data_IF_793433364684
#
_entry.id   IF_793433364684
#
_cell.length_a   1.000
_cell.length_b   1.000
_cell.length_c   1.000
_cell.angle_alpha   90.00
_cell.angle_beta   90.00
_cell.angle_gamma   90.00
#
_symmetry.space_group_name_H-M   'P 1'
#
loop_
_entity.id
_entity.type
_entity.pdbx_description
1 polymer ?
2 non-polymer ?
3 non-polymer ?
4 water ?
#
# COMPACT_ATOMS: atom_id res chain seq x y z
N UNK A 2 -2.65 -33.20 -10.33
CA UNK A 2 -2.75 -31.74 -10.47
C UNK A 2 -2.53 -31.08 -9.12
N UNK A 3 -1.72 -30.04 -9.13
CA UNK A 3 -1.43 -29.28 -7.93
C UNK A 3 -1.40 -27.78 -8.27
N UNK A 4 -1.81 -26.95 -7.32
CA UNK A 4 -1.65 -25.50 -7.43
C UNK A 4 -0.55 -25.11 -6.44
N UNK A 5 0.46 -24.39 -6.90
CA UNK A 5 1.55 -24.02 -6.01
C UNK A 5 1.65 -22.51 -5.96
N UNK A 6 1.51 -21.92 -4.77
CA UNK A 6 1.54 -20.48 -4.65
C UNK A 6 2.91 -20.01 -4.25
N UNK A 7 3.23 -18.78 -4.61
CA UNK A 7 4.46 -18.15 -4.17
C UNK A 7 4.24 -16.66 -4.02
N UNK A 8 5.21 -16.00 -3.39
CA UNK A 8 5.21 -14.55 -3.34
C UNK A 8 4.72 -13.96 -2.03
N UNK A 9 4.48 -14.81 -1.04
CA UNK A 9 4.12 -14.29 0.26
C UNK A 9 5.34 -13.68 0.90
N UNK A 10 5.14 -13.05 2.03
CA UNK A 10 6.24 -12.46 2.76
C UNK A 10 5.77 -11.23 3.50
N UNK A 11 6.75 -10.49 4.02
CA UNK A 11 6.53 -9.31 4.79
C UNK A 11 6.47 -8.14 3.81
N UNK A 12 5.51 -7.23 4.00
CA UNK A 12 5.32 -6.13 3.08
C UNK A 12 4.98 -4.87 3.88
N UNK A 13 5.54 -3.73 3.50
CA UNK A 13 5.25 -2.47 4.19
C UNK A 13 3.84 -1.98 3.85
N UNK A 14 3.16 -1.39 4.82
CA UNK A 14 1.87 -0.76 4.54
C UNK A 14 2.05 0.26 3.42
N UNK A 15 1.08 0.31 2.51
CA UNK A 15 1.19 1.23 1.40
C UNK A 15 1.94 0.59 0.23
N UNK A 16 2.57 -0.53 0.51
CA UNK A 16 3.37 -1.26 -0.46
C UNK A 16 2.53 -2.19 -1.33
N UNK A 17 3.21 -2.88 -2.25
CA UNK A 17 2.51 -3.76 -3.16
C UNK A 17 3.13 -5.14 -3.16
N UNK A 18 2.36 -6.12 -3.62
CA UNK A 18 2.89 -7.47 -3.69
C UNK A 18 2.31 -8.19 -4.89
N UNK A 19 3.00 -9.24 -5.32
CA UNK A 19 2.50 -10.08 -6.39
C UNK A 19 2.58 -11.53 -5.96
N UNK A 20 1.43 -12.18 -5.86
CA UNK A 20 1.39 -13.61 -5.56
C UNK A 20 1.24 -14.40 -6.85
N UNK A 21 1.81 -15.60 -6.88
CA UNK A 21 1.65 -16.40 -8.08
C UNK A 21 1.00 -17.73 -7.74
N UNK A 22 0.21 -18.24 -8.66
CA UNK A 22 -0.41 -19.52 -8.48
C UNK A 22 -0.23 -20.27 -9.76
N UNK A 23 0.66 -21.26 -9.72
CA UNK A 23 1.03 -22.04 -10.87
C UNK A 23 0.29 -23.37 -10.79
N UNK A 24 -0.39 -23.72 -11.87
CA UNK A 24 -1.15 -24.95 -11.92
C UNK A 24 -0.36 -25.97 -12.73
N UNK A 25 -0.38 -27.22 -12.30
CA UNK A 25 0.39 -28.24 -12.98
C UNK A 25 0.00 -28.34 -14.45
N UNK A 26 1.00 -28.51 -15.31
CA UNK A 26 0.71 -28.76 -16.71
C UNK A 26 -0.02 -27.63 -17.39
N UNK A 27 -1.25 -27.94 -17.80
CA UNK A 27 -2.09 -27.01 -18.54
C UNK A 27 -3.46 -27.01 -17.89
N UNK A 28 -3.46 -27.45 -16.63
CA UNK A 28 -4.66 -27.46 -15.80
C UNK A 28 -5.32 -26.09 -15.69
N UNK A 29 -6.64 -26.12 -15.85
CA UNK A 29 -7.53 -25.00 -15.59
C UNK A 29 -7.31 -23.83 -16.53
N UNK A 30 -6.55 -24.06 -17.60
CA UNK A 30 -6.11 -22.97 -18.47
C UNK A 30 -7.28 -22.21 -19.12
N UNK A 31 -8.44 -22.84 -19.22
CA UNK A 31 -9.63 -22.17 -19.72
C UNK A 31 -10.78 -22.20 -18.69
N UNK A 32 -10.44 -22.35 -17.43
CA UNK A 32 -11.48 -22.46 -16.41
C UNK A 32 -11.44 -21.26 -15.51
N UNK A 33 -11.70 -21.48 -14.23
CA UNK A 33 -11.73 -20.34 -13.34
C UNK A 33 -10.73 -20.56 -12.22
N UNK A 34 -10.08 -19.47 -11.85
CA UNK A 34 -9.16 -19.52 -10.73
C UNK A 34 -9.46 -18.34 -9.85
N UNK A 35 -9.30 -18.51 -8.54
CA UNK A 35 -9.60 -17.43 -7.62
C UNK A 35 -8.59 -17.34 -6.49
N UNK A 36 -8.62 -16.21 -5.78
CA UNK A 36 -7.80 -15.98 -4.61
C UNK A 36 -8.71 -15.74 -3.42
N UNK A 37 -8.43 -16.43 -2.31
CA UNK A 37 -9.16 -16.25 -1.06
C UNK A 37 -8.14 -15.91 0.03
N UNK A 38 -8.60 -15.35 1.13
CA UNK A 38 -7.68 -15.09 2.23
C UNK A 38 -8.28 -15.44 3.56
N UNK A 39 -7.41 -15.82 4.49
CA UNK A 39 -7.87 -16.25 5.80
C UNK A 39 -7.08 -15.41 6.77
N UNK A 40 -7.77 -14.45 7.37
CA UNK A 40 -7.18 -13.58 8.37
C UNK A 40 -7.14 -14.33 9.68
N UNK A 41 -6.29 -13.88 10.62
CA UNK A 41 -6.21 -14.50 11.93
C UNK A 41 -7.58 -14.76 12.57
N UNK A 42 -7.86 -16.02 12.93
CA UNK A 42 -9.09 -16.35 13.62
C UNK A 42 -10.34 -16.37 12.75
N UNK A 43 -10.18 -16.14 11.44
CA UNK A 43 -11.32 -16.08 10.54
C UNK A 43 -11.37 -17.15 9.45
N UNK A 44 -12.59 -17.50 9.02
CA UNK A 44 -12.76 -18.35 7.85
C UNK A 44 -12.42 -17.55 6.60
N UNK A 45 -12.02 -18.30 5.57
CA UNK A 45 -11.59 -17.82 4.27
C UNK A 45 -12.63 -16.94 3.59
N UNK A 46 -12.20 -15.81 3.03
CA UNK A 46 -13.10 -14.94 2.27
C UNK A 46 -12.50 -14.70 0.87
N UNK A 47 -13.33 -14.47 -0.14
CA UNK A 47 -12.80 -14.30 -1.48
C UNK A 47 -12.15 -12.93 -1.62
N UNK A 48 -11.11 -12.87 -2.47
CA UNK A 48 -10.37 -11.65 -2.79
C UNK A 48 -10.69 -11.29 -4.24
N UNK A 49 -10.39 -12.21 -5.15
CA UNK A 49 -10.69 -11.98 -6.56
C UNK A 49 -10.65 -13.29 -7.32
N UNK A 50 -11.24 -13.29 -8.50
CA UNK A 50 -11.33 -14.49 -9.30
C UNK A 50 -11.32 -14.10 -10.76
N UNK A 51 -10.94 -15.05 -11.62
CA UNK A 51 -10.92 -14.78 -13.04
C UNK A 51 -11.49 -15.95 -13.82
N UNK A 52 -12.28 -15.64 -14.85
CA UNK A 52 -12.67 -16.64 -15.83
C UNK A 52 -11.63 -16.65 -16.91
N UNK A 53 -10.85 -17.72 -16.96
CA UNK A 53 -9.76 -17.79 -17.90
C UNK A 53 -10.29 -17.95 -19.33
N UNK A 54 -11.58 -18.27 -19.45
CA UNK A 54 -12.24 -18.22 -20.77
C UNK A 54 -12.79 -16.82 -21.03
N UNK A 55 -11.98 -15.94 -21.59
CA UNK A 55 -12.39 -14.56 -21.76
C UNK A 55 -11.56 -13.59 -20.93
N UNK A 56 -11.35 -13.94 -19.66
CA UNK A 56 -10.53 -13.11 -18.80
C UNK A 56 -11.28 -12.14 -17.90
N UNK A 57 -12.62 -12.21 -17.86
CA UNK A 57 -13.34 -11.34 -16.94
C UNK A 57 -12.97 -11.64 -15.47
N UNK A 58 -12.74 -10.61 -14.67
CA UNK A 58 -12.41 -10.79 -13.26
C UNK A 58 -13.53 -10.29 -12.35
N UNK A 59 -13.48 -10.74 -11.10
CA UNK A 59 -14.45 -10.38 -10.09
C UNK A 59 -13.65 -10.15 -8.84
N UNK A 60 -14.09 -9.21 -8.00
CA UNK A 60 -13.33 -8.91 -6.79
C UNK A 60 -14.20 -8.46 -5.62
N UNK A 61 -13.69 -8.71 -4.42
CA UNK A 61 -14.31 -8.26 -3.19
C UNK A 61 -14.26 -6.75 -3.14
N UNK A 62 -15.30 -6.13 -2.58
CA UNK A 62 -15.34 -4.67 -2.45
C UNK A 62 -14.05 -4.13 -1.85
N UNK A 63 -13.48 -4.86 -0.89
CA UNK A 63 -12.31 -4.38 -0.15
C UNK A 63 -11.05 -4.25 -1.00
N UNK A 64 -11.04 -4.84 -2.19
CA UNK A 64 -9.83 -4.77 -3.01
C UNK A 64 -10.07 -4.14 -4.37
N UNK A 65 -11.32 -3.87 -4.70
CA UNK A 65 -11.64 -3.18 -5.95
C UNK A 65 -10.74 -1.97 -6.20
N UNK A 66 -10.16 -1.89 -7.39
CA UNK A 66 -9.33 -0.75 -7.75
C UNK A 66 -7.96 -0.84 -7.13
N UNK A 67 -7.71 -1.94 -6.40
CA UNK A 67 -6.46 -2.18 -5.67
C UNK A 67 -5.77 -3.48 -6.07
N UNK A 68 -6.52 -4.58 -6.09
CA UNK A 68 -5.98 -5.92 -6.40
C UNK A 68 -6.42 -6.40 -7.77
N UNK A 69 -5.44 -6.70 -8.62
CA UNK A 69 -5.72 -7.22 -9.97
C UNK A 69 -5.04 -8.55 -10.32
N UNK A 70 -5.66 -9.33 -11.19
CA UNK A 70 -5.11 -10.62 -11.64
C UNK A 70 -4.50 -10.60 -13.03
N UNK A 71 -3.33 -11.20 -13.22
CA UNK A 71 -2.79 -11.31 -14.58
C UNK A 71 -2.46 -12.78 -14.86
N UNK A 72 -2.20 -13.08 -16.13
CA UNK A 72 -2.08 -14.45 -16.58
C UNK A 72 -0.85 -14.65 -17.44
N UNK A 73 -0.09 -15.71 -17.17
CA UNK A 73 1.01 -16.08 -18.05
C UNK A 73 0.71 -17.43 -18.65
N UNK A 74 0.27 -17.43 -19.90
CA UNK A 74 -0.18 -18.65 -20.53
C UNK A 74 0.93 -19.70 -20.66
N UNK A 75 2.13 -19.28 -21.07
CA UNK A 75 3.24 -20.24 -21.21
C UNK A 75 3.52 -20.99 -19.91
N UNK A 76 3.38 -20.31 -18.78
CA UNK A 76 3.75 -20.92 -17.49
C UNK A 76 2.53 -21.43 -16.75
N UNK A 77 1.37 -21.34 -17.38
CA UNK A 77 0.09 -21.74 -16.79
C UNK A 77 -0.02 -21.24 -15.37
N UNK A 78 0.22 -19.95 -15.23
CA UNK A 78 0.32 -19.32 -13.91
C UNK A 78 -0.55 -18.09 -13.88
N UNK A 79 -1.24 -17.83 -12.77
CA UNK A 79 -1.94 -16.56 -12.63
C UNK A 79 -1.36 -15.82 -11.44
N UNK A 80 -1.45 -14.50 -11.50
CA UNK A 80 -0.85 -13.67 -10.48
C UNK A 80 -1.88 -12.75 -9.86
N UNK A 81 -1.76 -12.53 -8.55
CA UNK A 81 -2.54 -11.52 -7.87
C UNK A 81 -1.64 -10.35 -7.54
N UNK A 82 -1.83 -9.22 -8.24
CA UNK A 82 -1.14 -7.99 -7.90
C UNK A 82 -2.00 -7.15 -6.96
N UNK A 83 -1.40 -6.80 -5.83
CA UNK A 83 -2.07 -6.09 -4.75
C UNK A 83 -1.26 -4.84 -4.39
N UNK A 84 -1.89 -3.68 -4.44
CA UNK A 84 -1.20 -2.45 -4.08
C UNK A 84 -1.91 -1.73 -2.93
N UNK A 85 -1.31 -0.64 -2.46
CA UNK A 85 -1.82 0.10 -1.30
C UNK A 85 -2.20 -0.83 -0.17
N UNK A 86 -1.27 -1.71 0.19
CA UNK A 86 -1.52 -2.73 1.20
C UNK A 86 -1.76 -2.14 2.57
N UNK A 87 -2.78 -2.67 3.25
CA UNK A 87 -3.12 -2.19 4.58
C UNK A 87 -2.78 -3.29 5.55
N UNK A 88 -2.55 -2.95 6.84
CA UNK A 88 -2.28 -3.97 7.85
C UNK A 88 -3.39 -5.01 7.85
N UNK A 89 -4.62 -4.59 7.59
CA UNK A 89 -5.78 -5.50 7.54
C UNK A 89 -5.75 -6.49 6.39
N UNK A 90 -4.81 -6.31 5.45
CA UNK A 90 -4.64 -7.26 4.34
C UNK A 90 -3.81 -8.48 4.79
N UNK A 91 -3.37 -8.49 6.04
CA UNK A 91 -2.57 -9.59 6.57
C UNK A 91 -3.44 -10.85 6.60
N UNK A 92 -2.94 -11.94 6.03
CA UNK A 92 -3.68 -13.19 6.01
C UNK A 92 -2.92 -14.26 5.26
N UNK A 93 -3.41 -15.48 5.35
CA UNK A 93 -2.90 -16.52 4.50
C UNK A 93 -3.71 -16.45 3.22
N UNK A 94 -3.03 -16.27 2.09
CA UNK A 94 -3.70 -16.20 0.79
C UNK A 94 -3.62 -17.53 0.07
N UNK A 95 -4.76 -18.00 -0.39
CA UNK A 95 -4.86 -19.29 -1.06
C UNK A 95 -5.30 -19.06 -2.48
N UNK A 96 -4.72 -19.84 -3.39
CA UNK A 96 -5.21 -19.96 -4.76
C UNK A 96 -6.25 -21.09 -4.84
N UNK A 97 -7.23 -20.95 -5.72
CA UNK A 97 -8.21 -22.01 -5.87
C UNK A 97 -8.54 -22.12 -7.33
N UNK A 98 -9.04 -23.27 -7.74
CA UNK A 98 -9.45 -23.46 -9.12
C UNK A 98 -10.68 -24.34 -9.17
N UNK A 99 -11.39 -24.25 -10.27
CA UNK A 99 -12.55 -25.10 -10.50
C UNK A 99 -12.67 -25.25 -11.99
N UNK A 100 -13.28 -26.35 -12.39
CA UNK A 100 -13.56 -26.61 -13.77
C UNK A 100 -14.85 -25.88 -14.09
N UNK A 101 -14.86 -25.14 -15.19
CA UNK A 101 -16.05 -24.38 -15.52
C UNK A 101 -15.88 -22.96 -15.01
N UNK A 102 -16.72 -22.08 -15.51
CA UNK A 102 -16.61 -20.66 -15.21
C UNK A 102 -17.12 -20.26 -13.83
N UNK A 103 -16.83 -19.02 -13.44
CA UNK A 103 -17.49 -18.42 -12.30
C UNK A 103 -18.22 -17.13 -12.77
N UNK A 104 -19.02 -16.54 -11.90
CA UNK A 104 -19.80 -15.38 -12.29
C UNK A 104 -19.90 -14.45 -11.12
N UNK A 105 -20.63 -13.36 -11.25
CA UNK A 105 -20.56 -12.33 -10.22
C UNK A 105 -21.16 -12.80 -8.89
N UNK A 106 -21.97 -13.86 -8.95
CA UNK A 106 -22.47 -14.53 -7.75
C UNK A 106 -21.59 -15.71 -7.31
N UNK A 107 -21.27 -16.62 -8.21
CA UNK A 107 -20.65 -17.89 -7.80
C UNK A 107 -19.16 -17.80 -7.41
N UNK A 108 -18.45 -16.78 -7.89
CA UNK A 108 -17.00 -16.70 -7.67
C UNK A 108 -16.61 -16.60 -6.18
N UNK A 109 -17.54 -16.15 -5.33
CA UNK A 109 -17.21 -15.78 -3.96
C UNK A 109 -17.34 -16.93 -2.96
N UNK A 110 -17.99 -18.03 -3.36
CA UNK A 110 -18.19 -19.18 -2.48
C UNK A 110 -17.02 -20.17 -2.56
N UNK A 111 -16.28 -20.30 -1.46
CA UNK A 111 -15.12 -21.17 -1.44
C UNK A 111 -15.45 -22.62 -1.80
N UNK A 112 -16.61 -23.10 -1.36
CA UNK A 112 -17.04 -24.46 -1.65
C UNK A 112 -17.22 -24.73 -3.14
N UNK A 113 -17.26 -23.68 -3.95
CA UNK A 113 -17.37 -23.83 -5.39
C UNK A 113 -16.04 -24.22 -6.04
N UNK A 114 -14.95 -24.21 -5.29
CA UNK A 114 -13.64 -24.56 -5.85
C UNK A 114 -13.12 -25.81 -5.16
N UNK A 115 -12.95 -26.89 -5.91
CA UNK A 115 -12.43 -28.14 -5.31
C UNK A 115 -10.89 -28.28 -5.30
N UNK A 116 -10.17 -27.35 -5.92
CA UNK A 116 -8.71 -27.39 -5.96
C UNK A 116 -8.11 -26.20 -5.24
N UNK A 117 -7.09 -26.44 -4.43
CA UNK A 117 -6.51 -25.42 -3.57
C UNK A 117 -4.99 -25.51 -3.48
N UNK A 118 -4.33 -24.35 -3.45
CA UNK A 118 -2.90 -24.30 -3.25
C UNK A 118 -2.63 -24.45 -1.76
N UNK A 119 -1.36 -24.37 -1.33
CA UNK A 119 -1.01 -24.65 0.06
C UNK A 119 -1.27 -23.45 0.97
N UNK A 120 -1.50 -22.30 0.36
CA UNK A 120 -1.64 -21.08 1.11
C UNK A 120 -0.27 -20.45 1.26
N UNK A 121 -0.22 -19.13 1.15
CA UNK A 121 0.98 -18.39 1.44
C UNK A 121 0.65 -17.25 2.36
N UNK A 122 1.48 -17.07 3.38
CA UNK A 122 1.29 -16.01 4.38
C UNK A 122 1.75 -14.65 3.85
N UNK A 123 0.89 -13.64 4.01
CA UNK A 123 1.19 -12.26 3.67
C UNK A 123 1.11 -11.45 4.97
N UNK A 124 2.21 -10.82 5.34
CA UNK A 124 2.22 -10.03 6.56
C UNK A 124 2.53 -8.60 6.23
N UNK A 125 1.56 -7.72 6.49
CA UNK A 125 1.76 -6.31 6.19
C UNK A 125 2.21 -5.56 7.44
N UNK A 126 3.48 -5.16 7.45
CA UNK A 126 4.02 -4.39 8.56
C UNK A 126 4.88 -3.25 8.04
N UNK A 127 5.05 -2.22 8.85
CA UNK A 127 5.82 -1.05 8.45
C UNK A 127 7.30 -1.40 8.25
N UNK B 1 20.04 24.83 -5.69
CA UNK B 1 20.86 23.63 -5.70
C UNK B 1 20.14 22.49 -5.00
N UNK B 2 19.40 22.82 -3.95
CA UNK B 2 18.59 21.84 -3.23
C UNK B 2 17.27 21.63 -3.93
N UNK B 3 16.87 20.37 -4.09
CA UNK B 3 15.56 20.06 -4.62
C UNK B 3 14.94 18.93 -3.79
N UNK B 4 13.66 19.09 -3.48
CA UNK B 4 12.89 18.04 -2.85
C UNK B 4 11.85 17.55 -3.83
N UNK B 5 11.82 16.25 -4.06
CA UNK B 5 10.87 15.68 -5.01
C UNK B 5 9.97 14.60 -4.37
N UNK B 6 8.67 14.84 -4.40
CA UNK B 6 7.70 13.91 -3.83
C UNK B 6 7.17 12.96 -4.88
N UNK B 7 6.74 11.78 -4.44
CA UNK B 7 6.01 10.90 -5.31
C UNK B 7 5.05 10.06 -4.47
N UNK B 8 4.06 9.43 -5.10
CA UNK B 8 3.21 8.49 -4.40
C UNK B 8 1.81 8.91 -3.95
N UNK B 9 1.36 10.08 -4.40
CA UNK B 9 -0.01 10.54 -4.15
C UNK B 9 -1.08 9.81 -4.94
N UNK B 10 -2.34 10.23 -4.80
CA UNK B 10 -3.41 9.68 -5.62
C UNK B 10 -4.76 9.53 -4.94
N UNK B 11 -5.66 8.78 -5.60
CA UNK B 11 -6.98 8.46 -5.08
C UNK B 11 -6.94 7.18 -4.25
N UNK B 12 -7.57 7.21 -3.07
CA UNK B 12 -7.58 6.11 -2.11
C UNK B 12 -8.94 5.94 -1.41
N UNK B 13 -9.38 4.71 -1.20
CA UNK B 13 -10.63 4.45 -0.51
C UNK B 13 -10.44 4.85 0.93
N UNK B 14 -11.48 5.38 1.57
CA UNK B 14 -11.44 5.62 3.02
C UNK B 14 -11.10 4.32 3.74
N UNK B 15 -10.26 4.43 4.77
CA UNK B 15 -9.76 3.27 5.48
C UNK B 15 -8.46 2.71 4.91
N UNK B 16 -8.06 3.18 3.73
CA UNK B 16 -6.92 2.62 3.02
C UNK B 16 -5.58 3.12 3.50
N UNK B 17 -4.51 2.63 2.88
CA UNK B 17 -3.18 3.05 3.25
C UNK B 17 -2.47 3.58 2.01
N UNK B 18 -1.54 4.49 2.22
CA UNK B 18 -0.82 5.11 1.14
C UNK B 18 0.56 5.44 1.65
N UNK B 19 1.56 5.42 0.78
CA UNK B 19 2.91 5.77 1.19
C UNK B 19 3.48 6.82 0.24
N UNK B 20 3.79 7.98 0.79
CA UNK B 20 4.44 9.06 0.06
C UNK B 20 5.92 9.03 0.31
N UNK B 21 6.67 9.48 -0.68
CA UNK B 21 8.11 9.54 -0.60
C UNK B 21 8.58 10.94 -0.97
N UNK B 22 9.69 11.34 -0.38
CA UNK B 22 10.30 12.61 -0.70
C UNK B 22 11.80 12.44 -0.80
N UNK B 23 12.34 12.64 -2.00
CA UNK B 23 13.77 12.50 -2.26
C UNK B 23 14.40 13.88 -2.34
N UNK B 24 15.48 14.08 -1.58
CA UNK B 24 16.18 15.36 -1.58
C UNK B 24 17.46 15.29 -2.41
N UNK B 25 17.75 16.38 -3.12
CA UNK B 25 18.91 16.53 -4.00
C UNK B 25 19.74 17.75 -3.60
N UNK B 26 21.04 17.71 -3.89
CA UNK B 26 21.96 18.82 -3.69
C UNK B 26 22.48 19.09 -2.28
N UNK B 27 21.80 18.52 -1.29
CA UNK B 27 22.21 18.62 0.10
C UNK B 27 21.80 17.33 0.80
N UNK B 28 22.73 16.69 1.51
CA UNK B 28 22.34 15.64 2.44
C UNK B 28 21.69 16.24 3.69
N UNK B 29 20.48 15.80 4.01
CA UNK B 29 19.79 16.20 5.23
C UNK B 29 19.93 15.17 6.37
N UNK B 30 20.93 14.32 6.25
CA UNK B 30 21.13 13.20 7.18
C UNK B 30 21.35 13.60 8.65
N UNK B 31 21.80 14.84 8.88
CA UNK B 31 22.01 15.34 10.22
C UNK B 31 21.08 16.52 10.49
N UNK B 32 20.04 16.63 9.67
CA UNK B 32 19.10 17.72 9.85
C UNK B 32 17.66 17.23 10.00
N UNK B 33 16.71 18.03 9.51
CA UNK B 33 15.30 17.72 9.68
C UNK B 33 14.50 17.86 8.39
N UNK B 34 13.54 16.95 8.21
CA UNK B 34 12.59 16.98 7.10
C UNK B 34 11.17 16.70 7.62
N UNK B 35 10.18 17.27 6.94
CA UNK B 35 8.81 17.16 7.39
C UNK B 35 7.80 17.06 6.27
N UNK B 36 6.56 16.80 6.64
CA UNK B 36 5.44 16.80 5.72
C UNK B 36 4.40 17.82 6.21
N UNK B 37 3.87 18.61 5.30
CA UNK B 37 2.78 19.53 5.62
C UNK B 37 1.62 19.19 4.69
N UNK B 38 0.42 19.65 5.01
CA UNK B 38 -0.72 19.44 4.10
C UNK B 38 -1.64 20.65 4.07
N UNK B 39 -2.29 20.85 2.93
CA UNK B 39 -3.16 22.01 2.77
C UNK B 39 -4.45 21.59 2.08
N UNK B 40 -5.57 21.66 2.80
CA UNK B 40 -6.87 21.42 2.17
C UNK B 40 -7.35 22.69 1.45
N UNK B 41 -8.24 22.53 0.46
CA UNK B 41 -8.78 23.67 -0.28
C UNK B 41 -9.34 24.77 0.62
N UNK B 42 -8.86 25.99 0.40
CA UNK B 42 -9.30 27.16 1.15
C UNK B 42 -8.67 27.30 2.53
N UNK B 43 -7.80 26.37 2.90
CA UNK B 43 -7.19 26.41 4.23
C UNK B 43 -5.68 26.58 4.14
N UNK B 44 -5.09 27.12 5.21
CA UNK B 44 -3.64 27.23 5.30
C UNK B 44 -2.98 25.87 5.49
N UNK B 45 -1.72 25.78 5.10
CA UNK B 45 -0.86 24.61 5.26
C UNK B 45 -0.72 24.31 6.74
N UNK B 46 -0.83 23.04 7.13
CA UNK B 46 -0.60 22.59 8.52
C UNK B 46 0.40 21.45 8.55
N UNK B 47 1.15 21.32 9.63
CA UNK B 47 2.14 20.29 9.69
C UNK B 47 1.47 18.94 9.85
N UNK B 48 2.11 17.91 9.27
CA UNK B 48 1.67 16.53 9.46
C UNK B 48 2.63 15.81 10.40
N UNK B 49 3.91 15.78 10.05
CA UNK B 49 4.90 15.18 10.94
C UNK B 49 6.30 15.58 10.52
N UNK B 50 7.25 15.43 11.43
CA UNK B 50 8.61 15.87 11.15
C UNK B 50 9.54 14.86 11.75
N UNK B 51 10.76 14.78 11.23
CA UNK B 51 11.72 13.80 11.70
C UNK B 51 13.13 14.39 11.76
N UNK B 52 13.86 14.08 12.82
CA UNK B 52 15.26 14.40 12.89
C UNK B 52 16.06 13.24 12.32
N UNK B 53 16.67 13.44 11.16
CA UNK B 53 17.32 12.34 10.45
C UNK B 53 18.52 11.74 11.17
N UNK B 54 19.02 12.40 12.20
CA UNK B 54 20.15 11.85 12.94
C UNK B 54 19.78 10.67 13.86
N UNK B 55 18.79 10.85 14.74
CA UNK B 55 18.50 9.84 15.76
C UNK B 55 17.76 8.56 15.37
N UNK B 56 16.60 8.67 14.74
CA UNK B 56 16.00 9.97 14.47
C UNK B 56 14.57 10.11 15.00
N UNK B 57 14.40 10.98 16.00
CA UNK B 57 13.08 11.24 16.59
C UNK B 57 12.08 11.84 15.61
N UNK B 58 10.81 11.49 15.80
CA UNK B 58 9.73 12.09 15.01
C UNK B 58 8.77 12.92 15.87
N UNK B 59 7.97 13.77 15.20
CA UNK B 59 6.95 14.57 15.87
C UNK B 59 5.74 14.52 14.99
N UNK B 60 4.56 14.47 15.58
CA UNK B 60 3.33 14.32 14.79
C UNK B 60 2.22 15.23 15.27
N UNK B 61 1.42 15.71 14.31
CA UNK B 61 0.24 16.52 14.61
C UNK B 61 -0.81 15.65 15.29
N UNK B 62 -1.53 16.24 16.23
CA UNK B 62 -2.60 15.56 16.93
C UNK B 62 -3.54 14.83 15.97
N UNK B 63 -3.87 15.44 14.83
CA UNK B 63 -4.85 14.86 13.90
C UNK B 63 -4.42 13.56 13.19
N UNK B 64 -3.11 13.26 13.22
CA UNK B 64 -2.59 12.09 12.51
C UNK B 64 -1.76 11.12 13.39
N UNK B 65 -1.51 11.50 14.63
CA UNK B 65 -0.76 10.62 15.56
C UNK B 65 -1.25 9.18 15.53
N UNK B 66 -0.33 8.23 15.36
CA UNK B 66 -0.69 6.83 15.45
C UNK B 66 -1.40 6.27 14.22
N UNK B 67 -1.52 7.11 13.21
CA UNK B 67 -2.12 6.74 11.94
C UNK B 67 -1.10 6.98 10.86
N UNK B 68 -0.49 8.17 10.90
CA UNK B 68 0.52 8.54 9.92
C UNK B 68 1.87 8.50 10.64
N UNK B 69 2.81 7.79 10.05
CA UNK B 69 4.15 7.77 10.61
C UNK B 69 5.15 8.21 9.55
N UNK B 70 6.08 9.04 9.97
CA UNK B 70 7.12 9.56 9.11
C UNK B 70 8.38 8.77 9.41
N UNK B 71 9.08 8.31 8.38
CA UNK B 71 10.33 7.59 8.61
C UNK B 71 11.42 8.13 7.71
N UNK B 72 12.67 7.73 7.96
CA UNK B 72 13.79 8.23 7.17
C UNK B 72 14.82 7.14 6.87
N UNK B 73 15.29 7.12 5.63
CA UNK B 73 16.39 6.28 5.17
C UNK B 73 17.54 7.16 4.69
N UNK B 74 18.56 7.34 5.53
CA UNK B 74 19.68 8.22 5.17
C UNK B 74 20.49 7.78 3.96
N UNK B 75 20.66 6.48 3.80
CA UNK B 75 21.41 5.95 2.67
C UNK B 75 20.87 6.55 1.38
N UNK B 76 19.56 6.77 1.36
CA UNK B 76 18.89 7.27 0.17
C UNK B 76 18.46 8.74 0.30
N UNK B 77 18.84 9.39 1.40
CA UNK B 77 18.44 10.77 1.63
C UNK B 77 16.97 10.93 1.26
N UNK B 78 16.15 10.02 1.79
CA UNK B 78 14.73 9.94 1.48
C UNK B 78 13.92 9.82 2.76
N UNK B 79 12.78 10.51 2.83
CA UNK B 79 11.86 10.35 3.95
C UNK B 79 10.51 9.86 3.44
N UNK B 80 9.78 9.15 4.29
CA UNK B 80 8.52 8.54 3.90
C UNK B 80 7.38 8.98 4.79
N UNK B 81 6.20 9.13 4.20
CA UNK B 81 5.00 9.31 5.00
C UNK B 81 4.13 8.08 4.79
N UNK B 82 4.01 7.24 5.82
CA UNK B 82 3.13 6.10 5.75
C UNK B 82 1.79 6.49 6.35
N UNK B 83 0.74 6.34 5.55
CA UNK B 83 -0.57 6.85 5.91
C UNK B 83 -1.50 5.64 5.94
N UNK B 84 -2.13 5.42 7.09
CA UNK B 84 -3.10 4.33 7.21
C UNK B 84 -4.43 4.86 7.70
N UNK B 85 -5.46 4.02 7.61
CA UNK B 85 -6.82 4.43 7.97
C UNK B 85 -7.19 5.81 7.46
N UNK B 86 -6.95 6.02 6.17
CA UNK B 86 -7.17 7.31 5.55
C UNK B 86 -8.63 7.73 5.67
N UNK B 87 -8.83 9.00 6.03
CA UNK B 87 -10.17 9.55 6.17
C UNK B 87 -10.41 10.66 5.17
N UNK B 88 -11.68 10.89 4.82
CA UNK B 88 -12.01 11.95 3.87
C UNK B 88 -11.36 13.26 4.24
N UNK B 89 -11.30 13.57 5.53
CA UNK B 89 -10.72 14.84 5.95
C UNK B 89 -9.19 14.92 5.74
N UNK B 90 -8.59 13.82 5.36
CA UNK B 90 -7.15 13.78 5.07
C UNK B 90 -6.88 14.28 3.65
N UNK B 91 -7.94 14.45 2.88
CA UNK B 91 -7.78 14.86 1.49
C UNK B 91 -7.12 16.23 1.43
N UNK B 92 -6.03 16.34 0.70
CA UNK B 92 -5.27 17.58 0.67
C UNK B 92 -4.06 17.48 -0.25
N UNK B 93 -3.43 18.62 -0.49
CA UNK B 93 -2.14 18.59 -1.14
C UNK B 93 -1.08 18.37 -0.06
N UNK B 94 -0.26 17.32 -0.20
CA UNK B 94 0.79 17.04 0.80
C UNK B 94 2.16 17.54 0.33
N UNK B 95 2.85 18.27 1.19
CA UNK B 95 4.12 18.89 0.82
C UNK B 95 5.26 18.31 1.63
N UNK B 96 6.39 18.07 0.97
CA UNK B 96 7.64 17.73 1.65
C UNK B 96 8.37 19.02 2.02
N UNK B 97 9.06 19.01 3.15
CA UNK B 97 9.81 20.19 3.57
C UNK B 97 11.13 19.79 4.24
N UNK B 98 12.11 20.68 4.17
CA UNK B 98 13.41 20.43 4.79
C UNK B 98 14.04 21.70 5.35
N UNK B 99 14.96 21.52 6.30
CA UNK B 99 15.68 22.61 6.91
C UNK B 99 17.00 22.10 7.51
N UNK B 100 17.96 23.00 7.69
CA UNK B 100 19.16 22.67 8.44
C UNK B 100 18.87 22.78 9.94
N UNK B 101 19.35 21.78 10.68
CA UNK B 101 19.21 21.73 12.11
C UNK B 101 18.02 20.91 12.56
N UNK B 102 18.09 20.38 13.79
CA UNK B 102 17.04 19.51 14.29
C UNK B 102 15.78 20.33 14.53
N UNK B 103 14.68 19.63 14.71
CA UNK B 103 13.45 20.25 15.17
C UNK B 103 13.04 19.67 16.50
N UNK B 104 12.04 20.29 17.12
CA UNK B 104 11.55 19.90 18.43
C UNK B 104 10.04 20.13 18.44
N UNK B 105 9.43 20.01 19.61
CA UNK B 105 7.98 20.09 19.72
C UNK B 105 7.45 21.50 19.45
N UNK B 106 8.32 22.49 19.60
CA UNK B 106 7.95 23.86 19.29
C UNK B 106 8.22 24.15 17.82
N UNK B 107 9.42 23.81 17.40
CA UNK B 107 9.92 24.27 16.12
C UNK B 107 9.36 23.50 14.92
N UNK B 108 8.99 22.24 15.13
CA UNK B 108 8.69 21.39 13.99
C UNK B 108 7.43 21.79 13.23
N UNK B 109 6.50 22.45 13.92
CA UNK B 109 5.18 22.69 13.33
C UNK B 109 5.13 23.97 12.50
N UNK B 110 6.19 24.77 12.56
CA UNK B 110 6.21 26.06 11.87
C UNK B 110 6.76 26.01 10.45
N UNK B 111 5.87 26.26 9.49
CA UNK B 111 6.23 26.23 8.07
C UNK B 111 7.36 27.21 7.73
N UNK B 112 7.37 28.36 8.39
CA UNK B 112 8.39 29.35 8.17
C UNK B 112 9.77 28.85 8.60
N UNK B 113 9.81 27.77 9.37
CA UNK B 113 11.08 27.21 9.81
C UNK B 113 11.80 26.41 8.73
N UNK B 114 11.10 26.14 7.63
CA UNK B 114 11.67 25.32 6.56
C UNK B 114 11.83 26.11 5.29
N UNK B 115 13.07 26.23 4.79
CA UNK B 115 13.23 26.99 3.54
C UNK B 115 13.09 26.13 2.28
N UNK B 116 13.06 24.81 2.43
CA UNK B 116 13.05 23.92 1.26
C UNK B 116 11.73 23.17 1.16
N UNK B 117 11.16 23.13 -0.04
CA UNK B 117 9.84 22.55 -0.24
C UNK B 117 9.76 21.74 -1.51
N UNK B 118 8.99 20.67 -1.46
CA UNK B 118 8.70 19.88 -2.64
C UNK B 118 7.58 20.57 -3.40
N UNK B 119 7.11 19.95 -4.48
CA UNK B 119 6.11 20.58 -5.34
C UNK B 119 4.67 20.37 -4.86
N UNK B 120 4.48 19.43 -3.94
CA UNK B 120 3.16 19.06 -3.49
C UNK B 120 2.61 17.90 -4.30
N UNK B 121 1.93 16.97 -3.61
CA UNK B 121 1.22 15.90 -4.28
C UNK B 121 -0.18 15.80 -3.67
N UNK B 122 -1.19 15.65 -4.52
CA UNK B 122 -2.56 15.58 -4.06
C UNK B 122 -2.85 14.17 -3.55
N UNK B 123 -3.49 14.10 -2.40
CA UNK B 123 -3.95 12.84 -1.87
C UNK B 123 -5.45 12.98 -1.68
N UNK B 124 -6.21 12.14 -2.35
CA UNK B 124 -7.66 12.24 -2.33
C UNK B 124 -8.29 10.96 -1.78
N UNK B 125 -9.01 11.08 -0.66
CA UNK B 125 -9.64 9.93 0.00
C UNK B 125 -11.10 9.85 -0.39
N UNK B 126 -11.47 8.81 -1.12
CA UNK B 126 -12.84 8.63 -1.57
C UNK B 126 -13.72 8.02 -0.49
N UNK B 127 -15.03 8.20 -0.63
CA UNK B 127 -16.00 7.69 0.32
C UNK B 127 -16.03 8.51 1.61
#
# INVERSE_FOLDING_TARGET
EVQLVESGGGLVQAGGSLRLSCAASGRSFSRDAMGWFRQAPGKERDVVAAINLNGGRTYSADSVKGRFTISRDNDKNTVYLQMSNLKPEDTAVYYCAAREGDVGLVSYKRSSNYPYWGQGTQVTVSS
EVQLVESGGGLVQAGGSLRLSCAASGRSFSRDAMGWFRQAPGKERDVVAAINLNGGRTYSADSVKGRFTISRDNDKNTVYLQMSNLKPEDTAVYYCAAREGDVGLVSYKRSSNYPYWGQGTQVTVSS
#
